data_IF_762566958813
#
_entry.id   IF_762566958813
#
_cell.length_a   1.000
_cell.length_b   1.000
_cell.length_c   1.000
_cell.angle_alpha   90.00
_cell.angle_beta   90.00
_cell.angle_gamma   90.00
#
_symmetry.space_group_name_H-M   'P 1'
#
loop_
_entity.id
_entity.type
_entity.pdbx_description
1 polymer ?
#
# COMPACT_ATOMS: atom_id res chain seq x y z
N UNK A 1 12.09 -60.66 18.04
CA UNK A 1 12.41 -59.63 18.68
C UNK A 1 11.70 -58.48 18.48
N UNK A 2 11.29 -58.09 19.72
CA UNK A 2 10.48 -56.64 19.67
C UNK A 2 11.15 -55.35 19.10
N UNK A 3 10.75 -54.89 17.42
CA UNK A 3 11.40 -53.60 17.44
C UNK A 3 11.05 -52.38 17.97
N UNK A 4 12.21 -51.92 19.04
CA UNK A 4 11.42 -50.81 19.69
C UNK A 4 11.40 -49.69 18.70
N UNK A 5 9.28 -49.48 19.37
CA UNK A 5 8.72 -48.32 18.67
C UNK A 5 9.75 -47.10 19.38
N UNK A 6 10.30 -45.82 17.99
CA UNK A 6 10.41 -45.18 19.03
C UNK A 6 9.54 -43.80 18.47
N UNK A 7 8.45 -43.30 19.93
CA UNK A 7 7.26 -42.51 19.69
C UNK A 7 8.06 -41.14 19.90
N UNK A 8 7.45 -40.23 19.51
CA UNK A 8 7.86 -38.92 19.87
C UNK A 8 7.00 -38.78 20.85
N UNK A 9 7.94 -38.03 22.55
CA UNK A 9 7.08 -37.39 23.18
C UNK A 9 6.33 -35.94 23.30
N UNK A 10 5.15 -35.67 23.82
CA UNK A 10 4.94 -34.57 23.44
C UNK A 10 6.03 -33.11 24.56
N UNK A 11 6.21 -33.82 25.94
CA UNK A 11 7.16 -33.40 26.50
C UNK A 11 8.34 -32.83 25.74
N UNK A 12 8.85 -33.13 24.57
CA UNK A 12 10.21 -32.72 23.95
C UNK A 12 9.77 -31.23 23.64
N UNK A 13 8.17 -31.30 23.33
CA UNK A 13 7.91 -29.18 22.89
C UNK A 13 8.56 -28.78 23.53
N UNK A 14 8.95 -29.13 25.04
CA UNK A 14 9.81 -27.62 26.14
C UNK A 14 10.90 -27.44 25.98
N UNK A 15 11.78 -28.42 24.98
CA UNK A 15 13.22 -28.30 24.88
C UNK A 15 13.54 -27.81 23.51
N UNK A 16 12.14 -27.23 22.61
CA UNK A 16 12.44 -26.94 21.42
C UNK A 16 12.32 -27.61 20.31
N UNK A 17 12.18 -29.33 20.46
CA UNK A 17 11.85 -30.19 19.74
C UNK A 17 10.38 -30.81 19.10
N UNK A 18 10.50 -30.68 18.06
CA UNK A 18 8.92 -31.02 17.36
C UNK A 18 9.67 -32.11 16.04
N UNK A 19 8.29 -33.16 15.66
CA UNK A 19 8.08 -34.12 14.67
C UNK A 19 7.61 -33.19 13.42
N UNK A 20 8.91 -33.16 12.87
CA UNK A 20 8.60 -32.53 11.05
C UNK A 20 9.15 -33.93 10.27
N UNK A 21 8.01 -33.82 9.20
CA UNK A 21 8.32 -34.87 8.11
C UNK A 21 9.04 -36.33 8.56
N UNK A 22 8.43 -36.82 9.58
CA UNK A 22 8.47 -38.05 10.74
C UNK A 22 9.72 -37.89 11.40
N UNK A 23 10.78 -36.97 11.15
CA UNK A 23 11.92 -36.70 12.17
C UNK A 23 11.92 -35.88 12.96
N UNK A 24 12.34 -36.19 14.47
CA UNK A 24 12.68 -35.48 15.59
C UNK A 24 13.22 -33.96 15.17
N UNK A 25 13.20 -32.92 15.07
CA UNK A 25 14.09 -31.86 15.02
C UNK A 25 14.43 -30.70 15.55
N UNK A 26 15.43 -30.36 16.08
CA UNK A 26 15.73 -28.94 17.03
C UNK A 26 15.17 -28.04 16.24
N UNK A 27 14.47 -26.97 16.86
CA UNK A 27 13.31 -26.09 16.01
C UNK A 27 14.34 -24.78 16.00
N UNK A 28 15.53 -24.37 16.52
CA UNK A 28 16.48 -23.92 17.72
C UNK A 28 17.68 -23.73 16.37
N UNK A 29 18.05 -24.55 15.25
CA UNK A 29 19.00 -24.90 14.91
C UNK A 29 18.80 -26.17 13.92
N UNK A 30 17.74 -26.92 13.62
CA UNK A 30 17.85 -27.76 12.64
C UNK A 30 18.45 -29.11 12.94
N UNK A 31 18.69 -29.21 13.95
CA UNK A 31 19.48 -30.40 14.49
C UNK A 31 18.40 -31.73 14.68
N UNK A 32 19.09 -33.11 13.09
CA UNK A 32 17.96 -34.23 13.83
C UNK A 32 19.21 -35.12 14.13
N UNK A 33 19.02 -35.93 15.68
CA UNK A 33 19.21 -37.07 16.37
C UNK A 33 19.01 -38.50 15.47
N UNK A 34 20.16 -39.25 15.25
CA UNK A 34 20.19 -40.48 14.91
C UNK A 34 19.41 -41.61 15.71
N UNK A 35 19.23 -40.77 16.99
CA UNK A 35 18.72 -41.62 18.12
C UNK A 35 17.62 -41.03 18.75
N UNK A 36 16.27 -40.92 18.70
CA UNK A 36 15.38 -40.48 19.17
C UNK A 36 15.14 -40.64 20.51
N UNK A 37 16.14 -40.70 21.71
CA UNK A 37 16.56 -40.47 23.21
C UNK A 37 15.79 -39.26 24.08
N UNK A 38 15.35 -38.69 25.25
CA UNK A 38 15.18 -37.86 26.23
C UNK A 38 16.87 -37.39 26.45
N UNK A 39 17.95 -38.54 26.93
CA UNK A 39 18.99 -37.72 26.98
C UNK A 39 19.65 -37.24 25.85
N UNK A 40 19.33 -37.84 24.91
CA UNK A 40 20.38 -36.80 23.60
C UNK A 40 19.33 -35.42 23.43
N UNK A 41 18.20 -35.55 23.30
CA UNK A 41 18.03 -34.17 22.62
C UNK A 41 17.92 -33.53 24.09
N UNK A 42 17.90 -33.90 25.60
CA UNK A 42 18.19 -32.55 26.52
C UNK A 42 19.90 -32.40 26.76
N UNK A 43 20.47 -32.83 26.37
CA UNK A 43 22.10 -32.61 25.79
C UNK A 43 22.66 -32.03 24.92
N UNK A 44 21.80 -32.22 23.52
CA UNK A 44 21.92 -31.18 22.94
C UNK A 44 21.17 -29.87 23.37
N UNK A 45 20.17 -29.93 23.87
CA UNK A 45 19.60 -28.16 24.38
C UNK A 45 20.27 -27.87 25.49
N UNK A 46 21.12 -28.53 26.43
CA UNK A 46 21.66 -27.66 27.70
C UNK A 46 22.91 -27.52 26.92
N UNK A 47 23.65 -28.32 26.26
CA UNK A 47 24.67 -27.34 25.40
C UNK A 47 25.39 -26.40 24.11
N UNK A 48 23.66 -26.81 23.54
CA UNK A 48 23.76 -25.27 22.53
C UNK A 48 22.73 -24.13 22.91
N UNK A 49 21.91 -24.40 23.64
CA UNK A 49 20.80 -23.96 23.77
C UNK A 49 20.27 -23.04 25.07
N UNK A 50 20.49 -23.77 25.97
CA UNK A 50 19.92 -23.33 27.56
C UNK A 50 20.50 -22.04 28.22
N UNK A 51 21.90 -21.89 27.81
CA UNK A 51 22.45 -20.05 28.09
C UNK A 51 21.68 -19.26 27.21
N UNK A 52 21.11 -19.34 26.80
CA UNK A 52 20.39 -18.64 25.64
C UNK A 52 18.78 -18.76 25.70
N UNK A 53 17.88 -19.42 26.13
CA UNK A 53 16.79 -19.79 26.20
C UNK A 53 16.02 -20.30 27.38
N UNK A 54 17.09 -20.50 27.94
CA UNK A 54 16.50 -21.15 30.00
C UNK A 54 15.93 -20.00 30.61
N UNK A 55 16.96 -18.84 30.29
CA UNK A 55 16.12 -17.35 30.87
C UNK A 55 15.45 -16.47 30.54
N UNK A 56 15.49 -16.31 29.30
CA UNK A 56 15.01 -15.32 27.89
C UNK A 56 13.41 -15.62 27.28
N UNK A 57 13.00 -17.27 27.91
CA UNK A 57 11.94 -17.31 26.84
C UNK A 57 11.09 -18.13 28.33
N UNK A 58 10.10 -18.09 29.26
CA UNK A 58 8.95 -18.47 29.84
C UNK A 58 7.60 -17.87 29.61
N UNK A 59 6.76 -19.23 29.76
CA UNK A 59 5.47 -19.15 29.44
C UNK A 59 4.65 -18.32 28.35
N UNK A 60 3.96 -17.91 27.92
CA UNK A 60 3.51 -17.98 26.73
C UNK A 60 3.94 -17.58 25.61
N UNK A 61 5.25 -16.75 25.16
CA UNK A 61 6.11 -16.29 24.85
C UNK A 61 7.09 -17.31 24.11
N UNK A 62 7.31 -18.52 24.74
CA UNK A 62 7.77 -19.32 24.46
C UNK A 62 7.19 -20.81 23.21
N UNK A 63 5.80 -20.42 24.20
CA UNK A 63 4.21 -21.05 22.70
C UNK A 63 4.17 -20.66 21.31
N UNK A 64 4.44 -19.63 21.42
CA UNK A 64 4.24 -18.62 20.63
C UNK A 64 5.78 -19.07 19.55
N UNK A 65 6.77 -19.04 20.35
CA UNK A 65 7.90 -18.76 19.29
C UNK A 65 7.90 -20.49 19.40
N UNK A 66 7.52 -21.37 19.71
CA UNK A 66 8.05 -23.02 19.26
C UNK A 66 6.26 -22.79 18.27
N UNK A 67 5.36 -21.95 18.03
CA UNK A 67 4.83 -22.45 17.07
C UNK A 67 4.96 -21.52 15.88
N UNK A 68 5.66 -20.37 15.94
CA UNK A 68 6.17 -20.05 15.00
C UNK A 68 7.28 -20.86 14.57
N UNK A 69 8.49 -21.23 14.74
CA UNK A 69 9.20 -22.29 14.35
C UNK A 69 8.48 -22.77 13.72
N UNK A 70 7.95 -24.00 13.82
CA UNK A 70 7.39 -24.79 13.51
C UNK A 70 6.38 -24.61 12.04
N UNK A 71 5.68 -23.80 11.49
CA UNK A 71 5.49 -22.87 10.58
C UNK A 71 6.45 -23.17 9.69
N UNK A 72 7.40 -22.32 10.06
CA UNK A 72 9.06 -22.26 8.95
C UNK A 72 9.27 -23.62 8.60
N UNK A 73 9.23 -24.58 9.37
CA UNK A 73 10.13 -25.69 9.17
C UNK A 73 9.18 -27.09 8.32
N UNK A 74 7.82 -26.37 8.17
CA UNK A 74 6.93 -26.96 7.73
C UNK A 74 6.08 -26.40 6.28
N UNK A 75 6.73 -25.50 6.07
CA UNK A 75 6.48 -24.33 4.54
C UNK A 75 7.92 -25.32 3.49
N UNK A 76 8.96 -25.92 4.01
CA UNK A 76 9.60 -26.61 3.37
C UNK A 76 9.71 -27.66 2.50
N UNK A 77 8.15 -27.90 2.52
CA UNK A 77 7.42 -29.30 2.03
C UNK A 77 5.95 -28.81 1.23
N UNK A 78 6.47 -28.31 -0.06
CA UNK A 78 4.80 -28.36 -0.91
C UNK A 78 5.56 -29.41 -1.79
N UNK A 79 4.48 -30.44 -1.70
CA UNK A 79 4.49 -31.42 -2.95
C UNK A 79 3.13 -31.89 -2.91
N UNK A 80 2.20 -31.57 -3.99
CA UNK A 80 1.18 -32.27 -4.60
C UNK A 80 0.08 -32.14 -3.70
N UNK A 81 -0.91 -31.08 -3.89
CA UNK A 81 -2.35 -30.61 -3.73
C UNK A 81 -2.58 -31.17 -5.23
N UNK A 82 -3.01 -32.44 -5.52
CA UNK A 82 -4.28 -33.07 -6.04
C UNK A 82 -5.12 -33.44 -5.78
N UNK A 83 -6.55 -32.54 -5.97
CA UNK A 83 -7.74 -32.77 -5.77
C UNK A 83 -8.99 -32.82 -4.21
N UNK A 84 -9.31 -32.39 -4.00
CA UNK A 84 -10.51 -32.69 -4.16
C UNK A 84 -11.52 -31.53 -3.83
N UNK A 85 -12.97 -31.62 -4.49
CA UNK A 85 -13.96 -30.73 -5.32
C UNK A 85 -14.87 -30.91 -4.16
N UNK A 86 -15.37 -30.19 -2.93
CA UNK A 86 -16.62 -29.61 -3.10
C UNK A 86 -16.89 -28.85 -1.50
N UNK A 87 -16.73 -27.21 -1.89
CA UNK A 87 -17.32 -25.82 -1.66
C UNK A 87 -17.04 -24.64 -1.66
N UNK A 88 -17.87 -24.25 -3.17
CA UNK A 88 -17.17 -22.92 -3.78
C UNK A 88 -17.22 -21.49 -2.96
N UNK A 89 -17.53 -22.00 -1.53
CA UNK A 89 -17.54 -20.74 -0.64
C UNK A 89 -16.18 -20.88 0.13
N UNK A 90 -15.42 -21.65 0.57
CA UNK A 90 -14.51 -21.78 0.75
C UNK A 90 -12.90 -21.40 0.71
N UNK A 91 -12.97 -21.64 -0.80
CA UNK A 91 -11.75 -21.84 -1.51
C UNK A 91 -11.74 -19.91 -1.88
N UNK A 92 -12.21 -19.45 -1.91
CA UNK A 92 -12.70 -17.97 -2.49
C UNK A 92 -11.70 -17.45 -0.85
N UNK A 93 -12.51 -17.86 0.33
CA UNK A 93 -11.88 -17.24 1.65
C UNK A 93 -10.60 -17.77 1.05
N UNK A 94 -10.36 -18.85 1.10
CA UNK A 94 -8.31 -18.94 1.89
C UNK A 94 -7.58 -18.25 0.78
N UNK A 95 -8.51 -18.35 -0.40
CA UNK A 95 -7.21 -17.71 -1.76
C UNK A 95 -7.12 -15.77 -1.20
N UNK A 96 -8.28 -15.80 -1.01
CA UNK A 96 -8.38 -13.82 -0.53
C UNK A 96 -7.39 -14.02 0.90
N UNK A 97 -7.69 -14.83 2.08
CA UNK A 97 -6.42 -14.87 3.15
C UNK A 97 -4.90 -14.56 2.38
N UNK A 98 -4.33 -15.92 1.69
CA UNK A 98 -3.18 -15.89 1.24
C UNK A 98 -3.26 -14.86 0.39
N UNK A 99 -3.38 -13.97 -0.17
CA UNK A 99 -3.63 -12.87 -0.85
C UNK A 99 -2.98 -11.48 -0.20
N UNK A 100 -3.91 -11.36 0.89
CA UNK A 100 -4.03 -10.40 2.05
C UNK A 100 -2.17 -10.81 2.82
N UNK A 101 -1.93 -11.78 3.22
CA UNK A 101 -0.62 -12.07 4.00
C UNK A 101 0.35 -11.45 2.41
N UNK A 102 0.20 -12.16 1.31
CA UNK A 102 1.44 -12.23 0.72
C UNK A 102 1.88 -10.30 0.18
N UNK A 103 0.49 -9.67 0.58
CA UNK A 103 0.63 -8.33 -0.01
C UNK A 103 1.28 -7.26 1.28
N UNK A 104 0.60 -7.88 2.84
CA UNK A 104 1.03 -7.71 4.41
C UNK A 104 2.83 -7.85 4.38
N UNK A 105 3.52 -8.66 3.54
CA UNK A 105 4.69 -9.03 3.64
C UNK A 105 5.69 -7.97 2.24
N UNK A 106 4.50 -7.90 1.42
CA UNK A 106 5.37 -6.80 0.31
C UNK A 106 5.09 -5.23 1.33
N UNK A 107 4.02 -4.88 2.05
CA UNK A 107 3.90 -3.67 2.42
C UNK A 107 5.32 -3.53 3.73
N UNK A 108 5.82 -4.55 4.29
CA UNK A 108 6.48 -4.87 5.52
C UNK A 108 8.19 -4.92 4.92
N UNK A 109 8.35 -5.32 3.52
CA UNK A 109 9.86 -5.19 2.69
C UNK A 109 9.99 -4.47 2.02
N UNK A 110 9.67 -3.31 1.80
CA UNK A 110 9.30 -2.63 1.05
C UNK A 110 9.52 -1.18 1.95
N UNK A 111 8.68 -1.16 3.49
CA UNK A 111 9.12 -0.16 4.63
C UNK A 111 7.41 0.92 4.37
N UNK A 112 6.00 0.31 3.85
CA UNK A 112 5.45 1.36 3.84
C UNK A 112 4.42 1.74 4.68
N UNK A 113 3.88 2.29 5.01
CA UNK A 113 3.23 2.75 5.83
C UNK A 113 1.91 1.47 5.72
N UNK A 114 1.15 1.28 7.46
CA UNK A 114 0.28 0.40 6.92
C UNK A 114 -0.85 0.66 6.68
N UNK A 115 -1.37 1.88 6.36
CA UNK A 115 -2.22 2.27 5.80
C UNK A 115 -2.05 2.38 4.50
N UNK A 116 -1.25 2.01 3.99
CA UNK A 116 -0.83 1.17 2.34
C UNK A 116 -1.76 0.47 1.49
N UNK A 117 -2.09 -0.44 2.37
CA UNK A 117 -3.11 -1.64 2.24
C UNK A 117 -4.50 -1.40 1.76
N UNK A 118 -5.27 -0.50 1.80
CA UNK A 118 -6.29 0.82 1.48
C UNK A 118 -5.97 0.77 0.47
N UNK A 119 -5.15 1.79 -0.22
CA UNK A 119 -4.43 2.32 -1.32
C UNK A 119 -4.15 1.19 -2.30
N UNK A 120 -3.86 -0.23 -1.89
CA UNK A 120 -3.50 -1.29 -2.25
C UNK A 120 -4.27 -1.91 -2.89
N UNK A 121 -5.73 -2.19 -2.27
CA UNK A 121 -6.55 -2.60 -2.90
C UNK A 121 -7.47 -2.04 -3.53
N UNK A 122 -7.54 -0.34 -3.75
CA UNK A 122 -8.06 0.60 -4.61
C UNK A 122 -7.31 0.48 -6.11
N UNK A 123 -6.22 0.16 -6.17
CA UNK A 123 -5.25 0.06 -7.42
C UNK A 123 -5.57 -1.25 -8.35
N UNK A 124 -5.54 -2.34 -7.57
CA UNK A 124 -5.83 -3.39 -7.50
C UNK A 124 -7.27 -3.65 -8.73
N UNK A 125 -8.42 -3.27 -7.79
CA UNK A 125 -10.03 -2.84 -8.22
C UNK A 125 -9.43 -2.14 -9.14
N UNK A 126 -9.23 -1.25 -9.75
CA UNK A 126 -9.37 -0.24 -10.76
C UNK A 126 -8.41 -0.99 -11.46
N UNK A 127 -7.21 -1.80 -11.46
CA UNK A 127 -6.85 -2.44 -12.36
C UNK A 127 -7.72 -3.67 -13.37
N UNK A 128 -7.98 -4.42 -12.67
CA UNK A 128 -9.19 -5.31 -12.69
C UNK A 128 -9.97 -5.09 -13.52
N UNK A 129 -10.84 -4.04 -13.12
CA UNK A 129 -11.83 -3.29 -13.91
C UNK A 129 -11.55 -2.74 -15.32
N UNK A 130 -10.43 -2.63 -15.33
CA UNK A 130 -9.75 -1.61 -16.71
C UNK A 130 -9.19 -2.94 -17.69
N UNK A 131 -9.17 -4.53 -16.87
CA UNK A 131 -9.05 -5.49 -18.33
C UNK A 131 -10.84 -6.63 -18.23
N UNK A 132 -11.48 -5.95 -18.15
CA UNK A 132 -12.91 -6.83 -18.15
C UNK A 132 -12.98 -7.72 -17.14
N UNK A 133 -12.12 -7.44 -15.78
CA UNK A 133 -12.65 -8.13 -14.83
C UNK A 133 -11.80 -9.55 -14.45
N UNK A 134 -11.13 -9.75 -14.97
CA UNK A 134 -10.11 -10.52 -16.14
C UNK A 134 -8.55 -10.03 -15.59
N UNK A 135 -7.58 -10.70 -15.19
CA UNK A 135 -6.22 -9.44 -14.96
C UNK A 135 -5.41 -10.75 -14.86
N UNK A 136 -4.90 -11.32 -16.17
CA UNK A 136 -3.75 -12.09 -16.12
C UNK A 136 -1.95 -11.66 -15.74
N UNK A 137 -1.34 -12.77 -15.01
CA UNK A 137 0.19 -12.48 -14.77
C UNK A 137 0.77 -11.35 -15.40
N UNK A 138 0.45 -11.14 -16.98
CA UNK A 138 1.26 -11.02 -17.96
C UNK A 138 0.76 -9.70 -18.46
N UNK A 139 -0.80 -9.49 -18.45
CA UNK A 139 -0.96 -8.21 -18.06
C UNK A 139 -0.78 -7.55 -17.13
N UNK A 140 -1.00 -7.96 -15.92
CA UNK A 140 -0.52 -7.03 -14.53
C UNK A 140 1.26 -6.54 -14.89
N UNK A 141 2.12 -7.29 -15.50
CA UNK A 141 3.51 -7.11 -15.30
C UNK A 141 3.67 -6.28 -16.44
N UNK A 142 2.59 -6.14 -17.51
CA UNK A 142 2.66 -4.72 -18.81
C UNK A 142 2.10 -3.49 -18.30
N UNK A 143 1.48 -3.34 -17.23
CA UNK A 143 1.22 -1.58 -16.69
C UNK A 143 2.08 -0.97 -16.65
N UNK A 144 2.59 -0.48 -17.46
CA UNK A 144 3.65 0.65 -17.38
C UNK A 144 3.47 1.76 -16.20
N UNK A 145 4.43 1.32 -15.18
CA UNK A 145 4.00 1.89 -13.81
C UNK A 145 5.49 2.30 -13.79
N UNK A 146 6.45 2.89 -14.18
CA UNK A 146 7.55 3.42 -13.98
C UNK A 146 7.42 5.17 -13.43
N UNK A 147 8.30 5.40 -12.59
CA UNK A 147 8.31 6.78 -12.18
C UNK A 147 7.73 7.84 -13.10
N UNK A 148 8.48 7.28 -14.23
CA UNK A 148 8.22 8.45 -15.89
C UNK A 148 6.66 8.28 -16.19
N UNK A 149 6.50 6.71 -16.05
CA UNK A 149 4.92 6.76 -16.19
C UNK A 149 3.86 7.62 -15.70
N UNK A 150 3.99 7.05 -14.60
CA UNK A 150 3.08 7.62 -13.27
C UNK A 150 2.81 9.27 -13.22
N UNK A 151 4.13 9.66 -13.11
CA UNK A 151 4.37 11.02 -13.25
C UNK A 151 3.87 12.12 -14.93
N UNK A 152 3.72 11.28 -16.00
CA UNK A 152 3.46 11.90 -17.53
C UNK A 152 1.67 11.85 -17.19
N UNK A 153 1.15 10.23 -16.58
CA UNK A 153 -0.28 10.14 -16.57
C UNK A 153 -1.14 11.27 -15.62
N UNK A 154 -0.11 11.58 -14.55
CA UNK A 154 -1.05 12.61 -13.28
C UNK A 154 -0.91 13.82 -14.55
N UNK A 155 -0.37 14.32 -14.99
CA UNK A 155 0.01 15.46 -15.60
C UNK A 155 -1.18 15.64 -16.63
N UNK A 156 -1.46 14.58 -17.02
CA UNK A 156 -2.32 14.09 -18.06
C UNK A 156 -3.61 14.19 -17.69
N UNK A 157 -3.91 13.60 -16.41
CA UNK A 157 -5.17 13.67 -15.42
C UNK A 157 -4.88 15.33 -15.40
N UNK A 158 -4.10 16.02 -14.75
CA UNK A 158 -4.47 17.35 -14.02
C UNK A 158 -4.76 18.04 -15.27
N UNK A 159 -4.30 17.87 -16.57
CA UNK A 159 -4.71 18.61 -17.64
C UNK A 159 -6.21 18.66 -17.85
N UNK A 160 -6.68 17.22 -18.18
CA UNK A 160 -8.05 17.23 -17.93
C UNK A 160 -8.99 17.83 -17.52
N UNK A 161 -8.54 17.71 -16.09
CA UNK A 161 -9.42 18.49 -15.37
C UNK A 161 -9.31 19.58 -15.25
N UNK A 162 -8.02 20.32 -15.81
CA UNK A 162 -8.33 21.94 -16.02
C UNK A 162 -9.10 22.19 -17.48
N UNK A 163 -9.05 21.54 -18.66
CA UNK A 163 -9.98 22.00 -19.63
C UNK A 163 -11.25 21.16 -19.11
N UNK A 164 -11.96 20.36 -18.28
CA UNK A 164 -13.60 20.22 -17.66
C UNK A 164 -13.75 21.45 -17.03
N UNK A 165 -12.80 22.13 -16.04
CA UNK A 165 -13.19 23.16 -15.29
C UNK A 165 -13.15 24.71 -15.74
N UNK A 166 -12.24 24.47 -17.02
CA UNK A 166 -12.66 25.77 -17.83
C UNK A 166 -13.83 25.51 -18.93
N UNK A 167 -13.85 24.70 -19.31
CA UNK A 167 -15.79 24.32 -20.02
C UNK A 167 -16.90 24.59 -19.41
N UNK A 168 -16.66 24.47 -17.71
CA UNK A 168 -17.78 24.29 -17.11
C UNK A 168 -18.01 25.56 -16.35
N UNK A 169 -16.59 26.23 -16.70
CA UNK A 169 -16.91 27.97 -15.81
C UNK A 169 -17.07 28.92 -17.09
N UNK A 170 -17.13 28.30 -18.34
CA UNK A 170 -17.46 29.48 -19.90
C UNK A 170 -19.06 28.59 -19.50
N UNK A 171 -19.50 28.04 -19.36
CA UNK A 171 -20.90 27.46 -19.37
C UNK A 171 -21.25 28.04 -18.49
N UNK A 172 -20.85 28.70 -17.18
CA UNK A 172 -21.69 29.16 -15.93
C UNK A 172 -22.29 30.59 -15.96
N UNK A 173 -23.32 30.93 -16.19
CA UNK A 173 -24.12 32.47 -16.13
C UNK A 173 -23.68 33.18 -14.96
N UNK A 174 -23.37 32.00 -13.55
CA UNK A 174 -22.79 32.78 -12.22
C UNK A 174 -21.97 32.22 -12.02
N UNK A 175 -20.90 32.41 -10.86
CA UNK A 175 -20.41 32.00 -10.17
C UNK A 175 -19.91 32.58 -8.39
N UNK A 176 -19.34 32.24 -7.70
CA UNK A 176 -19.10 32.58 -6.23
C UNK A 176 -17.44 32.02 -6.49
N UNK A 177 -17.02 33.43 -5.72
CA UNK A 177 -15.24 33.16 -5.40
C UNK A 177 -14.90 33.10 -3.74
N UNK A 178 -14.61 31.99 -3.68
CA UNK A 178 -13.78 32.72 -2.16
C UNK A 178 -12.55 32.23 -2.45
N UNK A 179 -11.57 34.04 -2.15
CA UNK A 179 -10.86 34.05 -1.70
C UNK A 179 -9.88 34.09 -0.19
N UNK A 180 -8.71 33.69 -0.27
CA UNK A 180 -7.91 33.41 1.33
C UNK A 180 -6.94 35.14 1.61
N UNK A 181 -7.12 35.07 2.28
CA UNK A 181 -5.90 35.52 2.66
C UNK A 181 -4.48 34.54 2.82
N UNK A 182 -3.93 34.86 1.99
CA UNK A 182 -2.11 34.39 2.37
C UNK A 182 -1.72 35.88 3.15
N UNK A 183 -1.36 35.42 4.63
CA UNK A 183 -0.74 36.64 4.96
C UNK A 183 0.96 36.24 4.65
N UNK A 184 1.42 37.82 3.85
CA UNK A 184 2.40 37.80 3.91
C UNK A 184 3.50 37.76 5.33
N UNK A 185 4.79 37.67 5.24
CA UNK A 185 5.20 38.08 6.79
C UNK A 185 5.03 39.35 7.49
N UNK A 186 4.15 40.79 6.90
CA UNK A 186 3.77 41.41 7.53
C UNK A 186 2.58 41.35 7.70
N UNK A 187 1.80 40.59 7.87
CA UNK A 187 0.28 40.24 8.31
C UNK A 187 -0.73 41.13 7.94
N UNK A 188 -0.35 41.02 6.39
CA UNK A 188 -1.33 42.17 5.06
C UNK A 188 -1.68 41.24 4.02
N UNK A 189 -3.14 40.90 3.67
CA UNK A 189 -3.68 40.21 2.90
C UNK A 189 -3.74 41.06 1.10
N UNK A 190 -2.83 40.29 0.43
CA UNK A 190 -2.72 40.99 -0.75
C UNK A 190 -3.12 40.53 -1.98
N UNK A 191 -4.08 40.59 -2.80
CA UNK A 191 -4.66 40.36 -3.98
C UNK A 191 -4.13 40.82 -4.87
N UNK A 192 -3.12 39.66 -5.74
CA UNK A 192 -2.83 40.10 -7.00
C UNK A 192 -3.92 39.98 -8.50
N UNK A 193 -4.52 40.75 -9.21
CA UNK A 193 -5.36 40.87 -10.01
C UNK A 193 -4.31 41.29 -11.15
N UNK A 194 -4.22 40.82 -12.19
CA UNK A 194 -3.79 41.82 -13.01
C UNK A 194 -4.63 42.72 -13.72
N UNK A 195 -4.22 43.61 -13.59
CA UNK A 195 -6.19 44.71 -13.97
C UNK A 195 -6.65 45.34 -15.39
N UNK A 196 -5.75 44.45 -16.27
CA UNK A 196 -5.45 44.95 -17.63
C UNK A 196 -6.96 43.73 -18.06
N UNK A 197 -6.46 42.35 -17.84
CA UNK A 197 -7.08 40.97 -17.96
C UNK A 197 -8.68 40.95 -17.35
N UNK A 198 -8.64 41.73 -16.28
CA UNK A 198 -9.79 41.37 -15.54
C UNK A 198 -10.61 42.18 -14.44
N UNK A 199 -10.82 43.70 -15.48
CA UNK A 199 -11.44 44.31 -14.66
C UNK A 199 -12.93 44.31 -13.56
N UNK A 200 -13.56 43.97 -13.94
CA UNK A 200 -15.17 43.31 -13.40
C UNK A 200 -14.85 42.37 -12.22
N UNK A 201 -13.91 41.58 -12.27
CA UNK A 201 -13.44 40.58 -11.35
C UNK A 201 -12.62 40.89 -10.35
N UNK A 202 -11.71 42.48 -10.46
CA UNK A 202 -11.40 43.06 -9.38
C UNK A 202 -12.18 43.98 -9.16
N UNK A 203 -13.30 44.57 -9.76
CA UNK A 203 -14.40 45.49 -8.58
C UNK A 203 -15.27 44.77 -7.50
N UNK A 204 -15.68 42.65 -8.16
CA UNK A 204 -16.59 42.12 -7.79
C UNK A 204 -15.44 41.71 -6.37
N UNK A 205 -13.99 41.49 -6.38
CA UNK A 205 -13.50 40.97 -5.78
C UNK A 205 -13.27 41.81 -4.08
N UNK A 206 -13.09 43.63 -4.22
CA UNK A 206 -12.77 44.67 -3.70
C UNK A 206 -13.76 44.65 -2.98
N UNK A 207 -15.47 44.04 -3.33
CA UNK A 207 -16.76 44.42 -2.44
C UNK A 207 -17.06 42.85 -2.10
N UNK A 208 -16.64 41.65 -2.20
CA UNK A 208 -16.69 40.74 -1.63
C UNK A 208 -15.04 40.36 -0.22
N UNK A 209 -13.72 41.53 -0.15
CA UNK A 209 -13.04 41.19 0.79
C UNK A 209 -13.68 41.76 1.88
N UNK A 210 -14.97 42.78 1.92
CA UNK A 210 -15.26 43.31 2.85
C UNK A 210 -16.55 42.67 3.97
N UNK A 211 -16.84 41.34 3.12
CA UNK A 211 -17.72 40.58 3.79
C UNK A 211 -17.19 38.93 4.71
N UNK A 212 -16.20 38.70 4.60
CA UNK A 212 -15.94 37.38 5.79
C UNK A 212 -16.06 35.79 5.03
N UNK A 213 -15.11 35.40 5.07
CA UNK A 213 -14.88 33.99 5.89
C UNK A 213 -15.33 32.77 5.36
N UNK A 214 -14.76 32.00 4.47
CA UNK A 214 -14.27 30.68 4.45
C UNK A 214 -12.59 30.28 4.67
N UNK A 215 -12.30 29.92 5.83
CA UNK A 215 -10.83 29.08 5.45
C UNK A 215 -10.66 28.21 5.13
N UNK A 216 -11.93 27.46 5.87
CA UNK A 216 -11.78 25.77 5.46
C UNK A 216 -10.86 24.67 4.28
N UNK A 217 -12.05 25.24 3.18
CA UNK A 217 -11.37 24.78 1.48
C UNK A 217 -9.81 25.12 1.53
N UNK A 218 -9.51 26.07 2.32
CA UNK A 218 -8.01 26.83 1.72
C UNK A 218 -7.60 25.72 3.14
N UNK A 219 -7.60 25.99 3.96
CA UNK A 219 -7.06 24.80 5.18
C UNK A 219 -6.65 23.61 4.86
N UNK A 220 -7.83 23.10 4.13
CA UNK A 220 -8.50 21.61 3.30
C UNK A 220 -6.59 21.22 2.20
N UNK A 221 -6.66 22.58 1.50
CA UNK A 221 -6.04 22.70 0.19
C UNK A 221 -4.36 22.59 0.45
N UNK A 222 -4.38 23.48 1.40
CA UNK A 222 -2.54 24.11 2.04
C UNK A 222 -2.55 22.57 3.06
N UNK A 223 -3.22 21.91 4.02
CA UNK A 223 -2.96 20.98 4.26
C UNK A 223 -2.61 19.51 3.58
N UNK A 224 -3.26 19.60 2.35
CA UNK A 224 -3.22 18.25 1.37
C UNK A 224 -1.64 18.46 0.69
N UNK A 225 -1.19 20.04 0.31
CA UNK A 225 -0.58 20.48 0.02
C UNK A 225 0.64 20.08 0.82
N UNK A 226 1.06 20.41 2.35
CA UNK A 226 2.14 20.01 2.85
C UNK A 226 2.03 18.29 3.25
N UNK A 227 1.10 17.54 3.18
CA UNK A 227 1.35 16.25 3.10
C UNK A 227 2.14 15.94 1.81
N UNK A 228 1.79 16.23 0.94
CA UNK A 228 2.36 16.18 -0.96
C UNK A 228 3.95 15.91 -0.36
N UNK A 229 4.16 17.36 -0.22
CA UNK A 229 5.33 17.89 -0.23
C UNK A 229 6.55 17.36 0.69
N UNK A 230 5.65 16.69 2.13
CA UNK A 230 6.36 15.73 3.11
C UNK A 230 6.98 14.46 2.33
N UNK A 231 5.82 13.83 1.43
CA UNK A 231 5.84 12.28 0.94
C UNK A 231 6.92 12.20 -0.56
N UNK A 232 7.08 13.49 -1.07
CA UNK A 232 7.61 13.54 -1.86
C UNK A 232 8.71 14.45 -2.20
N UNK A 233 9.50 14.79 -1.38
CA UNK A 233 10.43 16.10 -0.91
C UNK A 233 11.63 15.75 -1.92
N UNK A 234 12.18 14.85 -1.97
CA UNK A 234 13.50 15.00 -3.25
C UNK A 234 13.26 15.16 -4.56
N UNK A 235 12.06 14.81 -4.99
CA UNK A 235 11.30 15.01 -6.19
C UNK A 235 10.42 15.64 -6.71
N UNK A 236 9.87 16.30 -6.47
CA UNK A 236 8.97 17.50 -6.91
C UNK A 236 9.73 18.99 -7.37
N UNK A 237 8.63 19.14 -8.63
CA UNK A 237 8.94 20.06 -9.00
C UNK A 237 7.25 21.25 -8.97
N UNK A 238 7.44 22.33 -9.29
CA UNK A 238 5.88 23.25 -9.01
C UNK A 238 5.10 22.64 -9.89
N UNK A 239 5.68 22.95 -11.14
CA UNK A 239 4.31 21.64 -12.19
C UNK A 239 3.88 20.57 -12.06
N UNK A 240 4.32 19.63 -11.16
CA UNK A 240 4.47 18.02 -10.64
C UNK A 240 3.71 18.54 -9.08
N UNK A 241 4.21 19.24 -8.22
CA UNK A 241 2.98 19.60 -7.63
C UNK A 241 1.28 20.21 -7.90
N UNK A 242 1.94 21.33 -8.93
CA UNK A 242 0.39 21.60 -9.22
C UNK A 242 -0.31 20.57 -9.60
N UNK A 243 0.26 19.60 -10.59
CA UNK A 243 -1.18 18.62 -10.80
C UNK A 243 -1.46 17.78 -10.37
N UNK A 244 -0.43 17.38 -8.76
CA UNK A 244 -1.14 16.45 -7.78
C UNK A 244 -2.26 17.35 -6.89
N UNK A 245 -2.21 18.61 -6.85
CA UNK A 245 -2.80 20.10 -6.26
C UNK A 245 -4.28 19.40 -7.01
N UNK A 246 -4.61 19.83 -8.29
CA UNK A 246 -5.32 19.43 -9.23
C UNK A 246 -6.24 18.38 -8.58
N UNK A 247 -5.06 17.15 -8.62
CA UNK A 247 -6.13 15.39 -8.81
C UNK A 247 -6.47 15.72 -7.15
N UNK A 248 -5.80 15.90 -6.50
CA UNK A 248 -6.13 15.66 -4.94
C UNK A 248 -7.28 16.71 -4.36
N UNK A 249 -7.19 17.97 -4.56
CA UNK A 249 -8.27 19.36 -4.45
C UNK A 249 -9.57 18.99 -5.01
N UNK A 250 -9.64 18.69 -6.82
CA UNK A 250 -10.83 18.19 -7.56
C UNK A 250 -12.12 17.16 -6.89
N UNK A 251 -13.11 17.61 -7.31
CA UNK A 251 -13.50 16.73 -6.66
C UNK A 251 -14.65 16.17 -8.66
N UNK A 252 -13.93 16.90 -9.50
CA UNK A 252 -14.46 16.37 -10.80
C UNK A 252 -13.62 15.15 -11.12
N UNK A 253 -14.54 14.20 -11.38
CA UNK A 253 -14.19 12.92 -12.13
C UNK A 253 -13.07 13.00 -13.83
N UNK A 254 -11.56 12.27 -13.55
CA UNK A 254 -11.04 12.30 -14.39
C UNK A 254 -11.81 11.11 -15.51
N UNK A 255 -11.53 11.83 -16.99
CA UNK A 255 -12.24 10.97 -17.79
C UNK A 255 -11.38 9.69 -18.54
N UNK A 256 -10.75 9.04 -17.40
CA UNK A 256 -9.70 8.05 -18.32
C UNK A 256 -9.70 7.55 -19.91
N UNK A 257 -11.05 7.32 -20.23
CA UNK A 257 -11.03 6.59 -21.79
C UNK A 257 -10.78 8.07 -22.69
N UNK A 258 -10.95 9.04 -22.43
CA UNK A 258 -11.02 10.13 -23.51
C UNK A 258 -9.44 10.15 -23.46
N UNK A 259 -8.46 10.57 -22.11
CA UNK A 259 -7.08 10.15 -21.80
C UNK A 259 -6.21 9.07 -22.80
N UNK A 260 -7.33 7.75 -22.57
CA UNK A 260 -6.23 6.77 -23.15
C UNK A 260 -6.69 7.40 -24.48
N UNK A 261 -7.86 7.35 -25.34
CA UNK A 261 -7.54 7.77 -26.67
C UNK A 261 -6.45 9.17 -27.44
N UNK A 262 -6.41 10.04 -26.54
CA UNK A 262 -5.58 10.35 -27.05
C UNK A 262 -4.11 10.59 -26.69
N UNK A 263 -4.45 9.41 -26.09
CA UNK A 263 -3.11 8.90 -26.01
C UNK A 263 -2.25 8.00 -27.09
N UNK A 264 -3.41 7.27 -27.71
CA UNK A 264 -3.43 6.78 -29.11
C UNK A 264 -3.27 7.14 -30.04
N UNK A 265 -3.39 8.48 -30.47
CA UNK A 265 -3.27 9.43 -31.57
C UNK A 265 -1.15 9.62 -31.47
N UNK A 266 -0.94 9.31 -32.58
CA UNK A 266 0.57 9.98 -33.04
C UNK A 266 0.81 11.25 -32.93
N UNK A 267 1.42 11.80 -31.77
CA UNK A 267 2.04 13.22 -31.85
C UNK A 267 2.62 13.44 -33.24
N UNK A 268 2.25 14.16 -33.98
CA UNK A 268 2.61 14.92 -35.16
C UNK A 268 3.62 15.96 -34.58
N UNK A 269 4.55 15.17 -35.06
CA UNK A 269 6.15 16.26 -34.51
C UNK A 269 6.09 17.66 -35.77
N UNK A 270 5.55 18.71 -35.04
CA UNK A 270 5.94 20.29 -35.62
C UNK A 270 7.23 20.15 -35.72
#
# INVERSE_FOLDING_TARGET
>A
MNRYVQSFDKVWKEIFFASINNKTTCLLCGYQPSVVKKYVLHRHYNIKHSNEYSTKCVGQEKHDLIQGLKLVYQEGSISDIEDCSSSSDTTSSIKALTASYAISNLIGKHSKPFTEGKFVKEYMVAAVQSFGNLLTLQEAASIPLSAKAVKSRINGSALSLEEKLKSSLQSCSFFSLCLNESTDNRHVSQLSLNASDYPSLRNCGLRIFSMFGSTYLCECSFSKMKLIKNDKRSSLSDASLSSLMRITSSKISVDVPSLVESCKRPRKSN
#
